data_IF_601148414448
#
_entry.id   IF_601148414448
#
_cell.length_a   1.000
_cell.length_b   1.000
_cell.length_c   1.000
_cell.angle_alpha   90.00
_cell.angle_beta   90.00
_cell.angle_gamma   90.00
#
_symmetry.space_group_name_H-M   'P 1'
#
loop_
_entity.id
_entity.type
_entity.pdbx_description
1 polymer ?
#
# COMPACT_ATOMS: atom_id res chain seq x y z
N UNK A 1 12.07 -22.02 -7.15
CA UNK A 1 10.97 -21.86 -5.81
C UNK A 1 11.11 -20.25 -5.84
N UNK A 2 9.29 -19.91 -6.23
CA UNK A 2 9.46 -18.74 -5.85
C UNK A 2 9.15 -18.56 -4.32
N UNK A 3 10.20 -17.77 -4.05
CA UNK A 3 10.08 -17.12 -2.63
C UNK A 3 8.51 -16.70 -2.08
N UNK A 4 7.94 -16.94 -1.28
CA UNK A 4 6.80 -15.82 -0.93
C UNK A 4 6.82 -14.39 -0.49
N UNK A 5 6.23 -14.06 -1.41
CA UNK A 5 6.07 -12.67 -0.63
C UNK A 5 5.62 -12.33 0.41
N UNK A 6 6.28 -11.71 1.61
CA UNK A 6 5.94 -11.38 2.41
C UNK A 6 5.53 -10.10 2.60
N UNK A 7 4.52 -9.55 3.94
CA UNK A 7 4.01 -8.24 4.35
C UNK A 7 5.12 -7.00 3.88
N UNK A 8 6.40 -7.74 4.51
CA UNK A 8 7.34 -6.62 5.15
C UNK A 8 7.90 -6.50 3.68
N UNK A 9 8.06 -7.59 2.53
CA UNK A 9 8.37 -6.99 1.60
C UNK A 9 8.03 -5.76 0.88
N UNK A 10 6.49 -6.17 0.80
CA UNK A 10 5.36 -5.38 0.05
C UNK A 10 5.99 -3.43 0.89
N UNK A 11 5.72 -3.68 2.14
CA UNK A 11 6.43 -2.78 2.78
C UNK A 11 7.49 -1.93 2.55
N UNK A 12 8.44 -2.81 2.26
CA UNK A 12 9.95 -2.01 1.93
C UNK A 12 10.04 -1.40 0.90
N UNK A 13 8.95 -2.24 -0.11
CA UNK A 13 8.71 -1.44 -1.77
C UNK A 13 8.21 -0.34 -1.55
N UNK A 14 7.02 -0.17 -0.66
CA UNK A 14 6.14 0.57 -0.55
C UNK A 14 6.90 2.04 -0.23
N UNK A 15 7.56 1.99 0.85
CA UNK A 15 8.78 2.82 1.52
C UNK A 15 9.94 3.46 0.54
N UNK A 16 10.50 2.25 -0.01
CA UNK A 16 11.34 2.76 -0.90
C UNK A 16 10.83 3.70 -2.55
N UNK A 17 10.02 2.97 -2.66
CA UNK A 17 9.03 3.99 -4.02
C UNK A 17 8.51 5.34 -3.50
N UNK A 18 7.92 5.44 -2.13
CA UNK A 18 7.25 6.57 -1.15
C UNK A 18 7.88 7.49 -1.90
N UNK A 19 9.28 7.49 -1.93
CA UNK A 19 10.35 9.00 -1.66
C UNK A 19 10.30 9.35 -2.92
N UNK A 20 10.03 8.45 -3.99
CA UNK A 20 10.66 8.68 -5.24
C UNK A 20 9.08 9.11 -6.33
N UNK A 21 8.07 9.00 -5.69
CA UNK A 21 6.86 8.75 -6.13
C UNK A 21 5.29 8.90 -5.36
N UNK A 22 5.47 10.23 -4.81
CA UNK A 22 4.60 10.07 -3.61
C UNK A 22 2.87 10.66 -4.36
N UNK A 23 2.80 11.44 -5.45
CA UNK A 23 1.80 11.82 -6.18
C UNK A 23 1.05 9.92 -6.62
N UNK A 24 1.87 9.44 -7.01
CA UNK A 24 0.67 8.26 -7.44
C UNK A 24 0.36 7.36 -6.50
N UNK A 25 1.57 7.56 -5.61
CA UNK A 25 0.70 6.78 -4.37
C UNK A 25 -0.71 7.39 -3.46
N UNK A 26 -0.77 8.21 -3.98
CA UNK A 26 -1.54 9.40 -3.10
C UNK A 26 -3.14 8.99 -3.70
N UNK A 27 -2.82 9.17 -5.46
CA UNK A 27 -3.99 8.47 -6.51
C UNK A 27 -4.75 7.35 -6.05
N UNK A 28 -3.14 6.56 -6.09
CA UNK A 28 -3.78 5.13 -5.45
C UNK A 28 -4.34 4.49 -4.48
N UNK A 29 -4.29 5.15 -2.98
CA UNK A 29 -4.83 5.56 -1.53
C UNK A 29 -6.54 6.03 -2.29
N UNK A 30 -6.47 7.40 -2.60
CA UNK A 30 -7.46 8.07 -3.12
C UNK A 30 -8.99 7.25 -3.58
N UNK A 31 -7.94 6.11 -4.44
CA UNK A 31 -8.74 4.95 -5.35
C UNK A 31 -9.30 3.89 -4.66
N UNK A 32 -8.32 3.27 -3.87
CA UNK A 32 -8.71 2.38 -2.81
C UNK A 32 -10.20 2.62 -2.06
N UNK A 33 -10.01 4.03 -1.55
CA UNK A 33 -10.95 4.39 -0.52
C UNK A 33 -12.36 4.34 -1.10
N UNK A 34 -12.09 5.25 -2.32
CA UNK A 34 -13.23 5.02 -2.90
C UNK A 34 -13.95 4.07 -3.58
N UNK A 35 -13.05 2.48 -3.45
CA UNK A 35 -13.35 1.42 -4.31
C UNK A 35 -14.02 0.47 -3.30
N UNK A 36 -13.37 0.59 -2.14
CA UNK A 36 -13.14 -0.06 -0.52
C UNK A 36 -13.70 1.03 0.42
N UNK A 37 -14.39 1.37 0.76
CA UNK A 37 -15.43 1.88 2.05
C UNK A 37 -14.88 1.50 3.42
N UNK A 38 -14.81 0.05 3.46
CA UNK A 38 -14.84 -0.97 4.54
C UNK A 38 -13.28 -1.10 4.62
N UNK A 39 -12.09 -1.01 3.35
CA UNK A 39 -11.02 -0.80 3.70
C UNK A 39 -10.64 -2.44 2.79
N UNK A 40 -9.19 -2.34 2.54
CA UNK A 40 -8.83 -3.36 1.31
C UNK A 40 -8.74 -4.77 1.85
N UNK A 41 -9.73 -5.79 1.11
CA UNK A 41 -9.71 -6.98 1.50
C UNK A 41 -8.37 -7.31 1.60
N UNK A 42 -8.03 -8.59 2.54
CA UNK A 42 -7.07 -9.50 3.28
C UNK A 42 -6.34 -10.07 2.48
N UNK A 43 -5.93 -10.66 1.33
CA UNK A 43 -5.53 -11.91 0.70
C UNK A 43 -5.07 -10.93 -1.10
N UNK A 44 -4.32 -11.88 -1.51
CA UNK A 44 -4.33 -11.78 -3.11
C UNK A 44 -3.69 -10.20 -3.17
N UNK A 45 -3.98 -9.44 -4.38
CA UNK A 45 -3.43 -8.38 -4.86
C UNK A 45 -3.61 -7.17 -3.27
N UNK A 46 -5.03 -7.55 -2.89
CA UNK A 46 -5.57 -6.81 -2.19
C UNK A 46 -4.99 -6.44 -0.41
N UNK A 47 -3.61 -7.37 -0.58
CA UNK A 47 -2.51 -7.16 0.49
C UNK A 47 -2.32 -5.78 0.23
N UNK A 48 -1.21 -5.60 -0.82
CA UNK A 48 -0.41 -4.31 -1.15
C UNK A 48 -1.92 -2.86 -1.02
N UNK A 49 -2.92 -3.11 -1.13
CA UNK A 49 -3.35 -2.26 -0.59
C UNK A 49 -3.72 -1.95 0.75
N UNK A 50 -4.13 -2.96 1.67
CA UNK A 50 -4.07 -2.42 2.77
C UNK A 50 -2.83 -2.02 3.25
N UNK A 51 -1.82 -2.88 2.78
CA UNK A 51 -0.40 -2.53 3.40
C UNK A 51 0.10 -0.49 3.26
N UNK A 52 -0.19 -0.32 1.83
CA UNK A 52 -0.55 0.74 1.27
C UNK A 52 -1.17 2.21 2.60
N UNK A 53 -2.27 1.70 2.54
CA UNK A 53 -3.31 2.49 3.33
C UNK A 53 -3.08 2.38 5.39
N UNK A 54 -2.08 1.39 5.54
CA UNK A 54 -1.38 1.21 7.39
C UNK A 54 -0.26 2.71 6.84
N UNK A 55 0.66 2.32 5.83
CA UNK A 55 1.81 3.35 6.14
C UNK A 55 1.58 4.60 5.69
N UNK A 56 0.16 4.59 5.36
CA UNK A 56 -0.16 6.75 5.15
C UNK A 56 -0.67 6.70 6.69
N UNK A 57 -0.96 5.89 7.57
CA UNK A 57 -1.74 6.13 8.85
C UNK A 57 -0.48 6.45 9.64
N UNK A 58 1.07 5.74 9.78
CA UNK A 58 1.88 6.44 10.11
C UNK A 58 2.61 7.33 9.57
N UNK A 59 2.41 7.53 8.13
CA UNK A 59 3.14 8.73 7.81
C UNK A 59 2.50 9.62 6.66
N UNK A 60 1.41 10.49 7.33
CA UNK A 60 0.71 11.59 6.97
C UNK A 60 1.04 12.26 6.15
N UNK A 61 2.26 12.72 5.80
CA UNK A 61 3.35 13.78 5.52
C UNK A 61 4.19 13.38 4.64
N UNK A 62 4.22 12.08 3.99
CA UNK A 62 5.61 11.52 3.30
C UNK A 62 5.21 11.33 1.57
#
# INVERSE_FOLDING_TARGET
MNRQITDEDIRTFLRKNWVNYPSQISLMQGTIRLLWPGGAPTNGHERVVRLCLEETRLRPNA
#
